data_IF_937341910450
#
_entry.id   IF_937341910450
#
_cell.length_a   1.000
_cell.length_b   1.000
_cell.length_c   1.000
_cell.angle_alpha   90.00
_cell.angle_beta   90.00
_cell.angle_gamma   90.00
#
_symmetry.space_group_name_H-M   'P 1'
#
loop_
_entity.id
_entity.type
_entity.pdbx_description
1 polymer ?
#
# COMPACT_ATOMS: atom_id res chain seq x y z
N UNK A 1 4.10 19.07 9.17
CA UNK A 1 5.47 19.23 8.03
C UNK A 1 5.09 19.65 6.48
N UNK A 2 5.62 20.06 5.93
CA UNK A 2 6.01 19.97 4.58
C UNK A 2 7.17 19.55 3.85
N UNK A 3 8.23 19.25 4.69
CA UNK A 3 9.17 18.65 4.03
C UNK A 3 9.17 17.20 3.42
N UNK A 4 9.04 16.74 2.54
CA UNK A 4 9.13 15.58 2.41
C UNK A 4 10.13 14.72 2.60
N UNK A 5 11.21 15.06 2.29
CA UNK A 5 12.74 14.75 2.93
C UNK A 5 13.04 13.76 4.04
N UNK A 6 12.50 14.87 4.91
CA UNK A 6 12.61 14.52 6.60
C UNK A 6 12.43 13.72 7.05
N UNK A 7 12.37 12.87 8.09
CA UNK A 7 12.37 12.02 8.71
C UNK A 7 11.48 12.84 9.96
N UNK A 8 9.77 12.30 10.13
CA UNK A 8 8.83 13.08 10.50
C UNK A 8 8.46 12.44 11.76
N UNK A 9 9.19 11.54 12.13
CA UNK A 9 9.41 11.29 13.78
C UNK A 9 8.22 10.15 13.89
N UNK A 10 8.09 9.26 14.56
CA UNK A 10 7.56 7.73 15.17
C UNK A 10 8.24 6.72 14.44
N UNK A 11 8.49 5.51 14.69
CA UNK A 11 8.85 4.73 14.64
C UNK A 11 8.02 2.92 14.97
N UNK A 12 8.20 1.64 14.42
CA UNK A 12 7.82 0.78 14.91
C UNK A 12 8.35 0.60 16.76
N UNK A 13 9.28 0.76 16.75
CA UNK A 13 9.72 0.62 18.29
C UNK A 13 9.30 1.28 18.96
N UNK A 14 9.17 2.78 18.56
CA UNK A 14 8.28 3.47 19.21
C UNK A 14 6.69 3.72 19.74
N UNK A 15 5.96 2.95 18.87
CA UNK A 15 4.66 2.26 18.93
C UNK A 15 4.58 0.92 19.55
N UNK A 16 5.56 0.08 19.63
CA UNK A 16 5.33 -0.93 20.60
C UNK A 16 5.64 -0.33 22.30
N UNK A 17 6.83 0.66 22.51
CA UNK A 17 6.85 1.16 23.78
C UNK A 17 6.17 1.99 24.39
N UNK A 18 4.86 2.08 23.70
CA UNK A 18 3.78 2.85 24.14
C UNK A 18 2.42 1.90 23.91
N UNK A 19 2.55 0.81 24.12
CA UNK A 19 0.72 -0.09 23.44
C UNK A 19 0.50 0.09 24.84
N UNK A 20 1.01 0.05 25.83
CA UNK A 20 -0.45 0.69 27.24
C UNK A 20 -0.98 1.54 26.88
N UNK A 21 -0.28 2.68 26.65
CA UNK A 21 -1.43 4.17 26.18
C UNK A 21 -2.78 3.77 25.38
N UNK A 22 -2.88 2.67 24.32
CA UNK A 22 -3.58 1.91 23.44
C UNK A 22 -4.42 0.93 24.29
N UNK A 23 -3.87 0.12 24.96
CA UNK A 23 -5.23 -0.75 25.67
C UNK A 23 -5.93 0.53 26.69
N UNK A 24 -4.71 1.29 27.39
CA UNK A 24 -5.82 2.11 28.49
C UNK A 24 -6.66 3.07 27.38
N UNK A 25 -6.68 3.36 26.66
CA UNK A 25 -7.44 3.92 25.36
C UNK A 25 -8.49 3.39 25.50
N UNK A 26 -8.62 2.15 25.36
CA UNK A 26 -9.89 1.06 24.93
C UNK A 26 -9.38 0.84 23.91
N UNK A 27 -9.19 1.30 22.82
CA UNK A 27 -8.79 0.13 21.45
C UNK A 27 -8.87 -0.66 21.65
N UNK A 28 -9.54 -1.36 20.30
CA UNK A 28 -9.26 -3.04 20.19
C UNK A 28 -8.14 -3.02 18.65
N UNK A 29 -7.98 -2.66 18.08
CA UNK A 29 -6.70 -2.67 16.80
C UNK A 29 -6.13 -1.27 16.14
N UNK A 30 -4.86 -1.32 16.02
CA UNK A 30 -4.56 -0.14 15.93
C UNK A 30 -4.09 -0.13 14.19
N UNK A 31 -4.70 0.57 13.60
CA UNK A 31 -4.04 0.79 11.65
C UNK A 31 -2.96 1.59 11.61
N UNK A 32 -1.59 1.20 11.22
CA UNK A 32 -0.63 2.12 10.83
C UNK A 32 -0.93 2.70 9.35
N UNK A 33 -0.15 3.71 9.65
CA UNK A 33 0.13 4.21 8.27
C UNK A 33 1.16 3.68 7.18
N UNK A 34 0.84 3.73 6.01
CA UNK A 34 1.60 2.47 5.20
C UNK A 34 3.40 2.48 5.80
N UNK A 35 3.76 1.20 6.24
CA UNK A 35 5.36 1.34 6.52
C UNK A 35 6.04 0.24 5.35
N UNK A 36 5.48 -0.51 4.44
CA UNK A 36 6.44 -0.51 3.25
C UNK A 36 7.83 0.27 2.95
N UNK A 37 8.19 -0.22 2.42
CA UNK A 37 9.76 0.46 1.56
C UNK A 37 9.52 1.59 0.51
N UNK A 38 9.55 2.40 0.59
CA UNK A 38 9.36 3.54 -0.16
C UNK A 38 10.08 5.07 -0.31
N UNK A 39 11.48 4.29 -1.21
CA UNK A 39 12.49 4.27 -1.26
C UNK A 39 12.69 5.31 -2.36
N UNK A 40 11.97 6.72 -2.71
CA UNK A 40 11.61 7.16 -4.40
C UNK A 40 12.92 8.44 -3.97
N UNK A 41 13.55 8.52 -4.91
CA UNK A 41 14.48 9.93 -5.16
C UNK A 41 13.86 11.01 -4.63
N UNK A 42 12.93 11.49 -5.12
CA UNK A 42 12.05 12.36 -4.87
C UNK A 42 11.52 12.87 -3.50
N UNK A 43 11.51 11.84 -2.74
CA UNK A 43 10.67 11.52 -1.01
C UNK A 43 9.18 11.48 -1.74
N UNK A 44 9.19 10.56 -0.94
CA UNK A 44 7.53 9.99 -0.25
C UNK A 44 7.37 9.72 1.33
N UNK A 45 7.36 10.79 1.91
CA UNK A 45 7.09 10.56 3.47
C UNK A 45 5.87 10.05 3.85
N UNK A 46 4.42 10.22 2.50
CA UNK A 46 3.36 9.52 3.06
C UNK A 46 3.14 7.76 2.52
N UNK A 47 3.89 7.26 2.29
CA UNK A 47 4.18 5.52 2.53
C UNK A 47 3.58 5.29 0.64
N UNK A 48 2.68 6.07 0.49
CA UNK A 48 2.09 5.32 -0.65
C UNK A 48 2.63 4.93 -1.97
N UNK A 49 4.08 5.71 -2.39
CA UNK A 49 4.93 5.26 -3.62
C UNK A 49 5.74 4.04 -3.11
N UNK A 50 5.09 3.00 -2.97
CA UNK A 50 6.37 1.83 -2.20
C UNK A 50 6.78 0.89 -3.87
N UNK A 51 8.29 0.60 -3.06
CA UNK A 51 9.30 0.45 -3.93
C UNK A 51 9.82 -0.89 -3.80
N UNK A 52 9.31 -1.83 -2.55
CA UNK A 52 9.33 -3.56 -2.39
C UNK A 52 8.14 -3.37 -1.75
N UNK A 53 7.30 -4.74 -1.85
CA UNK A 53 6.63 -4.86 -1.16
C UNK A 53 6.47 -5.58 0.26
N UNK A 54 7.55 -6.48 0.12
CA UNK A 54 8.01 -7.04 1.16
C UNK A 54 8.76 -6.74 2.05
N UNK A 55 9.70 -5.45 2.08
CA UNK A 55 10.48 -5.15 3.11
C UNK A 55 9.10 -3.75 4.15
N UNK A 56 9.70 -3.52 5.64
CA UNK A 56 9.58 -2.74 5.95
C UNK A 56 10.68 -1.41 5.81
N UNK A 57 10.07 -0.13 5.60
CA UNK A 57 10.95 0.81 5.18
C UNK A 57 11.76 1.22 6.72
N UNK A 58 13.00 1.36 6.11
CA UNK A 58 14.16 1.75 6.86
C UNK A 58 14.22 3.00 8.22
N UNK A 59 13.23 3.69 7.85
CA UNK A 59 12.59 5.01 8.43
C UNK A 59 11.94 4.52 9.43
N UNK A 60 10.93 3.48 9.56
CA UNK A 60 10.28 2.87 10.24
C UNK A 60 10.95 1.82 11.27
N UNK A 61 11.68 1.24 10.86
CA UNK A 61 12.18 -0.38 11.53
C UNK A 61 12.65 -1.11 10.23
N UNK A 62 12.39 -2.73 10.90
CA UNK A 62 12.69 -3.78 9.93
C UNK A 62 11.56 -4.38 10.03
N UNK A 63 11.79 -5.89 9.20
CA UNK A 63 10.33 -6.83 8.97
C UNK A 63 10.81 -7.29 10.65
N UNK A 64 11.47 -7.76 11.56
CA UNK A 64 11.56 -8.21 12.54
C UNK A 64 11.34 -7.58 13.65
N UNK A 65 11.50 -6.01 13.40
CA UNK A 65 11.01 -5.22 14.70
C UNK A 65 9.39 -5.04 13.92
N UNK A 66 8.74 -5.22 12.88
CA UNK A 66 7.44 -5.37 12.81
C UNK A 66 6.41 -6.76 13.08
N UNK A 67 7.05 -7.77 13.41
CA UNK A 67 6.90 -9.08 13.57
C UNK A 67 6.32 -9.03 15.48
N UNK A 68 7.97 -8.13 15.89
CA UNK A 68 7.76 -8.18 17.51
C UNK A 68 6.83 -7.35 17.73
N UNK A 69 6.54 -5.71 16.90
CA UNK A 69 5.46 -5.05 17.03
C UNK A 69 4.32 -5.67 17.69
N UNK A 70 3.37 -6.59 16.61
CA UNK A 70 2.42 -7.39 16.18
C UNK A 70 2.05 -8.52 17.42
N UNK A 71 3.84 -9.02 17.54
CA UNK A 71 3.22 -10.06 19.01
C UNK A 71 3.42 -9.08 20.22
N UNK A 72 3.78 -8.46 20.23
CA UNK A 72 3.89 -7.60 21.72
C UNK A 72 2.34 -7.10 21.60
N UNK A 73 1.59 -6.55 20.02
CA UNK A 73 0.42 -5.80 20.55
C UNK A 73 -0.64 -7.35 20.94
N UNK A 74 -0.43 -8.28 20.36
CA UNK A 74 -1.16 -9.41 20.52
C UNK A 74 -1.38 -9.72 22.01
N UNK A 75 -0.43 -9.53 22.77
CA UNK A 75 -0.16 -9.74 24.28
C UNK A 75 -0.76 -9.04 25.36
N UNK A 76 -1.07 -7.47 24.42
CA UNK A 76 -2.27 -7.13 25.23
C UNK A 76 -3.33 -6.79 24.65
N UNK A 77 -3.77 -7.92 23.49
CA UNK A 77 -5.60 -7.99 23.29
C UNK A 77 -5.58 -6.79 22.37
N UNK A 78 -4.86 -5.94 21.79
CA UNK A 78 -4.61 -5.08 20.87
C UNK A 78 -4.65 -6.22 18.82
N UNK A 79 -5.19 -5.70 18.09
CA UNK A 79 -4.88 -5.77 16.49
C UNK A 79 -4.12 -5.19 16.23
N UNK A 80 -3.80 -5.83 14.98
CA UNK A 80 -2.77 -4.88 14.14
C UNK A 80 -3.33 -5.11 12.39
N UNK A 81 -3.88 -3.57 12.04
CA UNK A 81 -4.24 -3.68 10.77
C UNK A 81 -3.09 -2.96 9.72
N UNK A 82 -2.37 -3.52 8.97
CA UNK A 82 -1.69 -2.98 7.92
C UNK A 82 -2.09 -2.05 6.61
N UNK A 83 -1.84 -1.30 6.55
CA UNK A 83 -2.38 -0.46 5.01
C UNK A 83 -1.07 -1.13 3.97
N UNK A 84 -2.26 -1.52 2.71
CA UNK A 84 -1.33 -2.22 1.65
C UNK A 84 -2.24 -1.10 0.49
N UNK A 85 -1.45 -1.59 -0.50
CA UNK A 85 -1.59 -0.30 -1.89
C UNK A 85 -1.32 -1.38 -2.92
N UNK A 86 -2.47 -2.08 -3.79
CA UNK A 86 -2.79 -2.75 -4.57
C UNK A 86 -3.01 -2.33 -5.96
N UNK A 87 -3.04 -0.79 -5.92
CA UNK A 87 -3.35 -0.29 -7.50
C UNK A 87 -2.93 0.59 -8.18
N UNK A 88 -1.56 0.59 -7.06
CA UNK A 88 0.12 1.30 -7.34
C UNK A 88 0.96 1.08 -7.11
N UNK A 89 2.63 1.21 -7.83
CA UNK A 89 3.50 1.36 -6.55
C UNK A 89 4.44 2.29 -6.78
N UNK A 90 5.40 2.55 -6.59
CA UNK A 90 6.65 3.91 -6.60
C UNK A 90 7.06 3.46 -8.33
N UNK A 91 7.45 4.59 -9.16
CA UNK A 91 8.38 4.60 -9.89
C UNK A 91 9.52 4.42 -10.34
N UNK A 92 10.38 4.19 -8.74
CA UNK A 92 11.57 3.27 -8.65
C UNK A 92 11.40 1.92 -7.98
N UNK A 93 9.98 1.38 -8.17
CA UNK A 93 9.81 -0.26 -7.91
C UNK A 93 10.86 -0.74 -9.08
N UNK A 94 11.39 -2.09 -8.80
CA UNK A 94 12.21 -2.53 -9.36
C UNK A 94 10.89 -3.50 -11.11
N UNK A 95 10.01 -3.50 -10.53
CA UNK A 95 8.71 -4.02 -11.78
C UNK A 95 8.98 -2.42 -12.71
N UNK A 96 9.24 -1.62 -12.24
CA UNK A 96 9.34 -0.49 -13.28
C UNK A 96 10.14 -0.18 -14.28
N UNK A 97 11.33 -0.81 -13.67
CA UNK A 97 12.77 -0.49 -14.50
C UNK A 97 13.20 -1.95 -15.47
N UNK A 98 12.58 -3.18 -14.46
CA UNK A 98 12.64 -4.35 -14.94
C UNK A 98 11.70 -5.28 -14.82
N UNK A 99 10.45 -4.84 -15.96
CA UNK A 99 8.85 -5.22 -15.52
C UNK A 99 8.71 -7.02 -16.06
N UNK A 100 8.09 -7.54 -15.44
CA UNK A 100 7.78 -8.85 -15.68
C UNK A 100 7.01 -8.89 -16.86
N UNK A 101 6.48 -8.28 -17.65
CA UNK A 101 5.24 -8.10 -18.72
C UNK A 101 5.35 -6.97 -19.44
N UNK A 102 4.86 -7.04 -20.97
CA UNK A 102 4.44 -5.73 -21.37
C UNK A 102 3.20 -4.93 -20.71
N UNK A 103 2.05 -6.00 -20.55
CA UNK A 103 1.32 -5.68 -19.89
C UNK A 103 1.17 -5.43 -17.95
N UNK A 104 2.39 -5.33 -17.59
CA UNK A 104 2.59 -5.61 -15.65
C UNK A 104 1.94 -3.95 -15.41
N UNK A 105 1.87 -2.68 -16.32
CA UNK A 105 1.29 -1.73 -15.64
C UNK A 105 0.41 -1.19 -16.56
N UNK A 106 -0.41 -0.42 -16.70
CA UNK A 106 -1.64 0.33 -17.21
C UNK A 106 -1.19 1.46 -17.85
N UNK A 107 -0.77 2.02 -19.05
CA UNK A 107 -0.80 3.27 -19.80
C UNK A 107 1.11 3.30 -19.42
N UNK A 108 1.84 2.09 -19.64
CA UNK A 108 2.98 2.68 -19.17
C UNK A 108 4.24 2.75 -19.81
N UNK A 109 3.50 2.85 -21.64
CA UNK A 109 4.21 3.73 -22.16
C UNK A 109 3.67 5.46 -22.84
N UNK A 110 2.54 5.54 -22.26
CA UNK A 110 2.03 6.83 -22.31
C UNK A 110 1.33 7.78 -20.85
N UNK A 111 1.92 8.42 -19.79
CA UNK A 111 0.98 8.60 -18.64
C UNK A 111 0.04 8.93 -18.97
N UNK A 112 -1.03 8.70 -18.64
CA UNK A 112 -2.52 9.02 -18.25
C UNK A 112 -3.18 9.41 -16.61
N UNK A 113 -3.07 10.21 -16.74
CA UNK A 113 -3.55 10.62 -15.04
C UNK A 113 -4.97 10.28 -14.59
N UNK A 114 -5.82 9.35 -13.61
CA UNK A 114 -6.47 9.30 -13.10
C UNK A 114 -7.44 10.28 -13.43
N UNK A 115 -9.03 9.89 -12.64
CA UNK A 115 -10.00 11.32 -12.69
C UNK A 115 -10.10 11.19 -11.60
N UNK A 116 -9.80 11.12 -10.75
CA UNK A 116 -9.87 10.63 -9.15
C UNK A 116 -11.08 11.07 -8.96
N UNK A 117 -11.71 10.12 -9.42
CA UNK A 117 -13.36 9.92 -9.35
C UNK A 117 -13.77 8.56 -8.85
N UNK A 118 -14.23 8.67 -7.10
CA UNK A 118 -14.42 7.18 -6.69
C UNK A 118 -15.79 6.35 -7.21
N UNK A 119 -16.73 6.46 -7.95
CA UNK A 119 -17.63 5.89 -8.08
C UNK A 119 -18.22 5.59 -9.89
N UNK A 120 -16.99 5.50 -10.77
CA UNK A 120 -17.06 5.34 -11.91
C UNK A 120 -17.27 3.83 -11.95
N UNK A 121 -16.75 2.66 -11.23
CA UNK A 121 -17.22 1.30 -10.80
C UNK A 121 -18.34 1.33 -10.48
N UNK A 122 -19.21 1.84 -9.63
CA UNK A 122 -20.53 1.54 -9.18
C UNK A 122 -21.35 2.49 -10.10
N UNK A 123 -21.53 3.65 -10.72
CA UNK A 123 -21.99 4.30 -11.61
C UNK A 123 -22.23 3.84 -13.01
N UNK A 124 -23.56 3.08 -13.10
CA UNK A 124 -23.98 2.29 -14.55
C UNK A 124 -24.18 3.02 -15.49
N UNK A 125 -24.25 4.68 -15.29
CA UNK A 125 -24.30 5.16 -16.48
C UNK A 125 -23.07 6.03 -16.82
N UNK A 126 -22.31 5.83 -16.05
CA UNK A 126 -20.61 6.58 -16.29
C UNK A 126 -20.35 5.92 -17.70
N UNK A 127 -19.48 6.67 -18.49
CA UNK A 127 -18.99 6.61 -19.86
C UNK A 127 -17.87 5.58 -19.67
N UNK A 128 -17.78 5.09 -20.58
CA UNK A 128 -16.39 4.08 -20.48
C UNK A 128 -14.77 4.94 -20.63
N UNK A 129 -15.02 5.65 -21.06
CA UNK A 129 -13.79 6.45 -21.08
C UNK A 129 -13.72 7.08 -19.59
N UNK A 130 -14.71 7.75 -18.84
CA UNK A 130 -14.48 7.92 -17.50
C UNK A 130 -14.03 6.60 -16.47
N UNK A 131 -14.73 5.53 -16.94
CA UNK A 131 -14.18 4.59 -16.33
C UNK A 131 -12.71 3.79 -16.44
N UNK A 132 -12.03 3.85 -17.56
CA UNK A 132 -11.12 3.54 -17.78
C UNK A 132 -10.28 4.18 -17.62
N UNK A 133 -9.88 5.74 -17.66
CA UNK A 133 -9.38 6.82 -16.88
C UNK A 133 -9.15 6.61 -15.83
N UNK A 134 -10.22 6.43 -14.50
CA UNK A 134 -10.10 6.39 -13.24
C UNK A 134 -9.52 5.02 -12.99
N UNK A 135 -9.92 4.05 -13.61
CA UNK A 135 -9.36 2.78 -12.82
C UNK A 135 -7.88 2.34 -13.72
N UNK A 136 -7.67 2.90 -14.88
CA UNK A 136 -6.21 2.61 -15.60
C UNK A 136 -5.09 3.97 -15.05
N UNK A 137 -5.91 5.05 -15.30
CA UNK A 137 -4.99 5.74 -14.73
C UNK A 137 -3.90 6.45 -13.36
N UNK A 138 -2.90 6.37 -13.45
CA UNK A 138 -2.07 6.67 -12.32
C UNK A 138 -2.15 8.12 -11.70
N UNK A 139 -2.29 8.13 -10.34
CA UNK A 139 -1.66 9.07 -9.48
C UNK A 139 -1.28 10.13 -9.61
N UNK A 140 0.08 9.71 -10.19
CA UNK A 140 1.34 10.60 -10.67
C UNK A 140 2.15 9.74 -11.00
N UNK A 141 3.23 10.97 -11.86
CA UNK A 141 4.00 10.25 -12.24
C UNK A 141 4.56 9.38 -11.97
N UNK A 142 5.07 9.40 -10.90
CA UNK A 142 5.90 9.05 -9.70
C UNK A 142 4.97 7.50 -9.05
N UNK A 143 4.10 7.38 -9.48
CA UNK A 143 3.04 6.49 -8.63
C UNK A 143 2.49 5.26 -9.98
N UNK A 144 3.02 4.52 -11.02
CA UNK A 144 2.68 4.08 -11.85
C UNK A 144 1.07 3.08 -11.84
N UNK A 145 0.70 2.64 -12.33
CA UNK A 145 -1.06 1.99 -11.99
C UNK A 145 -0.42 0.52 -12.65
N UNK A 146 -0.66 -0.70 -11.66
CA UNK A 146 -0.41 -2.03 -11.57
C UNK A 146 -2.12 -2.41 -12.56
N UNK A 147 -1.47 -2.99 -13.60
CA UNK A 147 -2.63 -3.93 -14.14
C UNK A 147 -2.96 -5.21 -13.80
N UNK A 148 -3.66 -4.76 -12.53
CA UNK A 148 -5.01 -6.35 -11.96
C UNK A 148 -5.50 -7.15 -12.93
N UNK A 149 -5.73 -6.82 -14.22
CA UNK A 149 -6.07 -7.59 -14.76
C UNK A 149 -5.20 -9.13 -15.52
N UNK A 150 -3.85 -8.41 -15.39
CA UNK A 150 -2.81 -8.97 -15.55
C UNK A 150 -2.68 -10.36 -14.55
N UNK A 151 -3.11 -11.57 -14.73
CA UNK A 151 -3.43 -12.66 -12.96
C UNK A 151 -1.79 -12.83 -12.29
N UNK A 152 -0.79 -12.63 -13.62
CA UNK A 152 0.72 -12.06 -12.40
C UNK A 152 0.39 -11.30 -11.46
N UNK A 153 0.41 -10.16 -12.08
CA UNK A 153 0.19 -8.68 -11.10
C UNK A 153 -0.72 -9.16 -10.16
N UNK A 154 -1.98 -9.89 -9.99
CA UNK A 154 -2.96 -10.52 -9.02
C UNK A 154 -2.44 -11.17 -8.23
N UNK A 155 -1.34 -11.98 -8.86
CA UNK A 155 -1.49 -13.18 -8.13
C UNK A 155 -0.01 -12.42 -7.14
N UNK A 156 0.76 -12.00 -7.53
CA UNK A 156 2.04 -11.46 -6.77
C UNK A 156 0.97 -10.55 -5.13
N UNK A 157 0.15 -9.69 -5.93
CA UNK A 157 -0.44 -9.03 -4.95
C UNK A 157 -1.25 -9.99 -3.60
N UNK A 158 -2.02 -10.92 -4.25
CA UNK A 158 -2.61 -11.36 -3.61
C UNK A 158 -1.40 -12.52 -2.45
N UNK A 159 -0.52 -13.13 -3.02
CA UNK A 159 0.57 -13.74 -2.45
C UNK A 159 1.27 -12.84 -1.33
N UNK A 160 2.23 -11.55 -1.73
CA UNK A 160 1.97 -10.72 -1.02
C UNK A 160 1.51 -10.77 0.26
N UNK A 161 -0.10 -10.32 0.66
CA UNK A 161 -0.84 -10.44 1.18
C UNK A 161 -0.62 -11.46 2.40
N UNK A 162 -0.95 -12.70 1.72
CA UNK A 162 -1.12 -14.00 2.45
C UNK A 162 0.20 -14.22 3.50
N UNK A 163 1.30 -13.58 2.37
CA UNK A 163 2.76 -13.63 3.10
C UNK A 163 2.47 -12.99 4.33
N UNK A 164 2.34 -11.71 4.12
CA UNK A 164 2.36 -10.25 5.29
C UNK A 164 1.44 -11.48 6.96
N UNK A 165 0.20 -12.02 6.43
CA UNK A 165 -0.57 -12.55 7.29
C UNK A 165 0.18 -13.83 8.13
N UNK A 166 0.94 -14.76 6.81
CA UNK A 166 1.44 -15.63 7.74
C UNK A 166 2.97 -15.04 8.50
N UNK A 167 3.72 -14.51 8.20
CA UNK A 167 4.97 -14.14 8.62
C UNK A 167 4.25 -12.72 9.45
N UNK A 168 4.00 -12.17 9.97
CA UNK A 168 3.77 -11.53 10.72
C UNK A 168 3.22 -11.32 12.34
N UNK A 169 1.36 -11.90 11.55
CA UNK A 169 0.48 -12.39 12.02
C UNK A 169 -0.38 -11.02 12.06
N UNK A 170 -0.27 -10.52 11.38
CA UNK A 170 -1.14 -8.94 10.95
C UNK A 170 -3.13 -9.49 10.95
N UNK A 171 -4.15 -8.76 11.95
CA UNK A 171 -5.30 -9.26 11.63
C UNK A 171 -6.29 -8.94 10.98
N UNK A 172 -5.60 -8.08 10.07
CA UNK A 172 -6.41 -7.22 8.70
C UNK A 172 -5.70 -6.27 8.05
N UNK A 173 -6.40 -6.00 6.93
CA UNK A 173 -5.91 -4.81 5.97
C UNK A 173 -6.79 -4.17 5.76
N UNK A 174 -6.13 -2.57 5.80
CA UNK A 174 -6.84 -1.73 4.99
C UNK A 174 -6.55 -1.53 3.40
N UNK A 175 -7.45 -2.04 2.43
CA UNK A 175 -6.75 -1.74 1.13
C UNK A 175 -6.89 0.03 0.77
N UNK A 176 -5.60 0.45 0.30
CA UNK A 176 -5.78 1.91 -0.21
C UNK A 176 -6.44 1.80 -1.32
N UNK A 177 -7.10 3.36 -1.92
CA UNK A 177 -7.62 3.43 -3.07
C UNK A 177 -8.56 2.23 -4.18
N UNK A 178 -8.78 1.48 -3.13
CA UNK A 178 -10.02 0.55 -3.49
C UNK A 178 -11.26 0.91 -4.46
N UNK A 179 -11.52 1.72 -4.21
CA UNK A 179 -12.38 2.47 -5.89
C UNK A 179 -11.74 2.37 -6.87
N UNK A 180 -10.59 2.75 -7.06
CA UNK A 180 -9.59 2.86 -8.63
C UNK A 180 -9.02 1.61 -8.65
N UNK A 181 -8.57 0.52 -8.30
CA UNK A 181 -8.33 -0.78 -8.73
C UNK A 181 -9.41 -1.64 -9.42
N UNK A 182 -8.85 -2.51 -9.87
CA UNK A 182 -9.72 -3.78 -10.85
C UNK A 182 -10.95 -4.24 -9.54
N UNK A 183 -12.20 -4.14 -10.06
CA UNK A 183 -12.92 -4.79 -9.27
C UNK A 183 -12.66 -6.65 -8.89
N UNK A 184 -12.85 -7.27 -10.12
CA UNK A 184 -12.46 -8.26 -10.65
C UNK A 184 -11.43 -9.20 -9.14
N UNK A 185 -10.31 -8.27 -9.47
CA UNK A 185 -9.46 -8.75 -8.60
C UNK A 185 -9.43 -8.49 -6.82
N UNK A 186 -10.15 -7.37 -6.64
CA UNK A 186 -11.09 -6.86 -5.87
C UNK A 186 -11.60 -7.99 -4.34
N UNK A 187 -12.60 -8.28 -5.19
CA UNK A 187 -13.36 -9.02 -4.80
C UNK A 187 -13.10 -10.49 -4.59
#
# INVERSE_FOLDING_TARGET
RTDMYARHGGDLKGIADHLDYFSDLGVTAIWLNPILKNDMTEGSYHGYAITDYYEVDPRFGDNEEFLQLVSAAHDKGLKIVMDMIFNHCGSEHFFFTDKPSDNWFNFQDNFVQTGYQTMPQADTYRSDYDKVKNIDGWFTQSMPDLNQRNRHVASYLIQNSIWWIEYAGINGIRQDTHPYADFDMMA
#
